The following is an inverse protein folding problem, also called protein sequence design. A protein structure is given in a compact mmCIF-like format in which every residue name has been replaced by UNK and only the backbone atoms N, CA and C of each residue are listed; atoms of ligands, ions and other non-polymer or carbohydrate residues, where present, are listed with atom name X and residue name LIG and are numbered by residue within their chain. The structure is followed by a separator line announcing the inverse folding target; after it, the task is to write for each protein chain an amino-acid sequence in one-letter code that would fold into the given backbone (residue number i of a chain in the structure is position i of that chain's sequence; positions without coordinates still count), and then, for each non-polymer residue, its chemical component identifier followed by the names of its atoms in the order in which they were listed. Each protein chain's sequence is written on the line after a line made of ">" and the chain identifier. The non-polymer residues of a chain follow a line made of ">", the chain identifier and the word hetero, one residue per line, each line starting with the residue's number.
data_IF_899463308474
#
_entry.id   IF_899463308474
#
_cell.length_a   1.000
_cell.length_b   1.000
_cell.length_c   1.000
_cell.angle_alpha   90.00
_cell.angle_beta   90.00
_cell.angle_gamma   90.00
#
_symmetry.space_group_name_H-M   'P 1'
#
loop_
_entity.id
_entity.type
_entity.pdbx_description
1 polymer ?
#
# COMPACT_ATOMS: atom_id res chain seq x y z
N UNK A 1 21.02 -21.52 -1.32
CA UNK A 1 20.00 -21.80 -3.00
C UNK A 1 20.08 -20.18 -3.50
N UNK A 2 19.69 -20.03 -4.64
CA UNK A 2 19.65 -18.74 -5.21
C UNK A 2 18.60 -18.34 -4.97
N UNK A 3 18.28 -17.05 -4.34
CA UNK A 3 17.55 -16.25 -3.94
C UNK A 3 16.60 -15.22 -4.65
N UNK A 4 16.56 -15.19 -6.11
CA UNK A 4 16.65 -14.09 -6.62
C UNK A 4 14.67 -14.89 -7.32
N UNK A 5 14.17 -14.18 -6.67
CA UNK A 5 12.43 -14.13 -7.57
C UNK A 5 12.55 -13.00 -8.20
N UNK A 6 12.61 -13.31 -9.65
CA UNK A 6 11.84 -12.90 -11.03
C UNK A 6 10.08 -12.29 -10.35
N UNK A 7 9.72 -11.55 -11.15
CA UNK A 7 7.86 -10.74 -10.73
C UNK A 7 7.12 -9.96 -11.80
N UNK A 8 6.54 -10.38 -11.98
CA UNK A 8 5.76 -9.48 -12.89
C UNK A 8 4.93 -9.20 -12.93
N UNK A 9 3.82 -8.35 -12.24
CA UNK A 9 2.56 -7.63 -12.03
C UNK A 9 2.25 -7.03 -13.13
N UNK A 10 0.66 -7.54 -13.54
CA UNK A 10 -0.38 -7.12 -14.20
C UNK A 10 -1.89 -6.83 -14.10
N UNK A 11 -2.23 -5.79 -15.00
CA UNK A 11 -3.28 -5.24 -14.22
C UNK A 11 -4.28 -5.03 -15.58
N UNK A 12 -5.60 -5.12 -15.33
CA UNK A 12 -6.57 -4.04 -15.82
C UNK A 12 -7.58 -3.63 -14.91
N UNK A 13 -7.65 -2.71 -16.09
CA UNK A 13 -8.13 -1.06 -15.43
C UNK A 13 -9.52 -0.82 -15.67
N UNK A 14 -10.46 -0.26 -14.95
CA UNK A 14 -11.70 0.44 -14.94
C UNK A 14 -11.61 1.93 -14.98
N UNK A 15 -11.05 2.89 -16.20
CA UNK A 15 -10.74 3.88 -16.33
C UNK A 15 -9.24 4.07 -15.59
N UNK A 16 -8.86 4.57 -14.99
CA UNK A 16 -7.52 4.57 -13.92
C UNK A 16 -7.51 3.88 -12.90
N UNK A 17 -8.65 3.07 -12.55
CA UNK A 17 -9.05 2.31 -11.45
C UNK A 17 -8.52 1.00 -11.62
N UNK A 18 -7.50 0.51 -10.84
CA UNK A 18 -7.44 -1.40 -10.79
C UNK A 18 -8.54 -2.15 -11.27
N UNK A 19 -8.61 -2.78 -11.31
CA UNK A 19 -9.96 -3.87 -12.07
C UNK A 19 -10.09 -5.27 -11.27
N UNK A 20 -8.42 -5.54 -11.79
CA UNK A 20 -8.40 -7.20 -11.70
C UNK A 20 -6.54 -7.14 -12.03
N UNK A 21 -6.21 -7.99 -10.92
CA UNK A 21 -4.84 -8.30 -11.30
C UNK A 21 -4.46 -9.62 -11.70
N UNK A 22 -2.87 -9.89 -12.12
CA UNK A 22 -2.20 -10.83 -12.57
C UNK A 22 -1.15 -10.89 -11.93
N UNK A 23 -0.37 -11.76 -11.12
CA UNK A 23 0.68 -11.66 -10.96
C UNK A 23 1.62 -12.76 -11.50
N UNK A 24 2.74 -13.20 -11.83
CA UNK A 24 3.45 -14.16 -12.16
C UNK A 24 4.75 -13.71 -11.30
N UNK A 25 5.82 -14.90 -10.60
CA UNK A 25 6.58 -14.81 -10.12
C UNK A 25 7.46 -16.43 -10.53
N UNK A 26 8.69 -16.17 -10.37
CA UNK A 26 9.53 -17.43 -10.62
C UNK A 26 10.48 -17.35 -9.94
N UNK A 27 11.16 -18.91 -8.87
CA UNK A 27 12.25 -18.95 -8.04
C UNK A 27 12.02 -20.21 -8.29
N UNK A 28 13.41 -20.52 -8.29
CA UNK A 28 14.40 -21.86 -8.37
C UNK A 28 14.00 -22.53 -9.21
N UNK A 29 12.99 -24.00 -9.40
CA UNK A 29 12.18 -24.40 -10.71
C UNK A 29 11.07 -24.22 -10.62
N UNK A 30 10.46 -23.14 -9.73
CA UNK A 30 9.22 -23.19 -9.56
C UNK A 30 8.25 -21.38 -10.21
N UNK A 31 7.52 -21.91 -10.71
CA UNK A 31 6.50 -20.96 -11.38
C UNK A 31 5.59 -20.82 -10.39
N UNK A 32 4.88 -19.49 -9.82
CA UNK A 32 3.87 -19.49 -8.99
C UNK A 32 2.81 -17.61 -9.52
N UNK A 33 2.15 -17.92 -9.53
CA UNK A 33 0.81 -17.35 -10.06
C UNK A 33 -0.13 -17.00 -9.10
N UNK A 34 -1.11 -15.87 -9.29
CA UNK A 34 -2.13 -15.25 -8.63
C UNK A 34 -3.15 -14.47 -9.78
N UNK A 35 -4.69 -14.89 -9.38
CA UNK A 35 -5.00 -13.66 -10.14
C UNK A 35 -5.98 -13.08 -9.66
N UNK A 36 -6.59 -12.29 -9.23
CA UNK A 36 -7.92 -11.75 -8.37
C UNK A 36 -8.09 -10.83 -8.62
N UNK A 37 -8.82 -9.97 -8.16
CA UNK A 37 -9.51 -8.35 -7.75
C UNK A 37 -7.88 -7.72 -6.71
N UNK A 38 -7.85 -6.34 -7.13
CA UNK A 38 -7.18 -5.87 -5.76
C UNK A 38 -7.60 -6.09 -4.59
N UNK A 39 -6.41 -5.89 -3.45
CA UNK A 39 -7.15 -6.11 -2.15
C UNK A 39 -7.35 -7.04 -1.84
N UNK A 40 -7.34 -8.22 -2.99
CA UNK A 40 -7.62 -9.82 -2.52
C UNK A 40 -6.33 -10.48 -2.75
N UNK A 41 -6.52 -11.54 -1.79
CA UNK A 41 -4.84 -12.76 -2.44
C UNK A 41 -5.41 -12.92 -3.64
N UNK A 42 -6.57 -12.90 -4.05
CA UNK A 42 -6.43 -13.77 -5.37
C UNK A 42 -6.27 -15.65 -5.47
N UNK A 43 -6.95 -16.05 -6.31
CA UNK A 43 -6.28 -17.46 -6.96
C UNK A 43 -5.26 -17.64 -7.12
N UNK A 44 -4.23 -18.56 -6.40
CA UNK A 44 -2.67 -19.34 -6.68
C UNK A 44 -2.96 -20.21 -7.32
N UNK A 45 -2.07 -20.33 -8.03
CA UNK A 45 -1.22 -21.23 -8.86
C UNK A 45 0.18 -21.80 -8.82
N UNK A 46 0.45 -23.04 -8.71
CA UNK A 46 2.00 -23.20 -8.06
C UNK A 46 2.44 -24.46 -9.35
N UNK A 47 3.10 -24.24 -10.00
CA UNK A 47 4.07 -25.48 -11.13
C UNK A 47 5.39 -25.53 -10.77
N UNK A 48 5.65 -26.48 -10.42
CA UNK A 48 6.84 -27.19 -10.11
C UNK A 48 7.29 -27.87 -11.47
N UNK A 49 8.62 -27.75 -11.86
CA UNK A 49 9.43 -27.63 -13.32
C UNK A 49 10.85 -28.66 -12.91
N UNK A 50 11.25 -29.17 -14.21
CA UNK A 50 12.62 -30.25 -13.95
C UNK A 50 13.92 -29.00 -13.99
N UNK A 51 13.71 -27.80 -14.29
CA UNK A 51 14.77 -26.96 -15.05
C UNK A 51 14.58 -25.63 -15.06
N UNK A 52 15.85 -25.04 -14.81
CA UNK A 52 15.53 -23.78 -14.91
C UNK A 52 15.37 -22.83 -16.20
N UNK A 53 15.62 -23.21 -16.86
CA UNK A 53 15.41 -23.07 -18.49
C UNK A 53 13.46 -23.27 -18.61
N UNK A 54 13.14 -24.41 -18.17
CA UNK A 54 12.00 -24.33 -18.51
C UNK A 54 10.86 -23.75 -17.38
N UNK A 55 11.76 -23.42 -16.19
CA UNK A 55 10.86 -22.26 -15.43
C UNK A 55 10.78 -20.79 -16.29
N UNK A 56 12.24 -20.77 -16.39
CA UNK A 56 12.25 -19.59 -17.66
C UNK A 56 11.29 -19.37 -18.78
N UNK A 57 10.96 -20.32 -19.21
CA UNK A 57 10.20 -20.35 -20.65
C UNK A 57 8.87 -20.43 -20.12
N UNK A 58 8.55 -20.95 -19.54
CA UNK A 58 7.35 -21.04 -18.44
C UNK A 58 7.03 -19.67 -17.94
N UNK A 59 7.28 -18.90 -17.66
CA UNK A 59 7.47 -17.77 -16.42
C UNK A 59 6.88 -16.69 -17.87
N UNK A 60 7.91 -16.46 -18.42
CA UNK A 60 7.83 -15.85 -20.28
C UNK A 60 6.46 -16.20 -21.03
N UNK A 61 6.08 -17.48 -20.99
CA UNK A 61 4.81 -17.62 -21.33
C UNK A 61 4.09 -16.83 -20.91
N UNK A 62 3.75 -17.18 -19.35
CA UNK A 62 2.52 -16.57 -18.17
C UNK A 62 2.65 -15.09 -18.74
N UNK A 63 4.09 -14.28 -18.82
CA UNK A 63 4.15 -12.91 -19.03
C UNK A 63 3.30 -12.44 -20.33
N UNK A 64 3.20 -13.57 -21.26
CA UNK A 64 2.92 -13.41 -22.72
C UNK A 64 1.33 -13.28 -22.68
N UNK A 65 1.08 -14.13 -22.35
CA UNK A 65 -0.16 -14.65 -21.80
C UNK A 65 -1.39 -13.79 -20.88
N UNK A 66 -0.91 -13.31 -20.18
CA UNK A 66 -1.08 -12.50 -19.54
C UNK A 66 -1.54 -10.78 -20.26
N UNK A 67 -0.93 -10.29 -21.30
CA UNK A 67 -1.04 -9.40 -22.44
C UNK A 67 -1.93 -9.52 -23.39
N UNK A 68 -2.18 -11.07 -23.72
CA UNK A 68 -2.94 -11.55 -24.61
C UNK A 68 -4.76 -11.40 -24.04
N UNK A 69 -4.78 -11.64 -22.53
CA UNK A 69 -5.84 -11.78 -22.06
C UNK A 69 -5.99 -10.10 -21.80
N UNK A 70 -5.22 -9.17 -21.87
CA UNK A 70 -5.83 -8.00 -21.94
C UNK A 70 -5.53 -7.60 -20.68
N UNK A 71 -4.62 -8.02 -20.07
CA UNK A 71 -3.87 -7.16 -19.09
C UNK A 71 -2.58 -5.85 -19.35
N UNK A 72 -2.25 -5.30 -18.81
CA UNK A 72 -1.06 -4.51 -18.67
C UNK A 72 0.10 -4.66 -17.68
N UNK A 73 1.21 -4.65 -18.36
CA UNK A 73 2.41 -5.03 -17.44
C UNK A 73 2.93 -3.38 -16.16
N UNK A 74 2.41 -3.53 -15.23
CA UNK A 74 2.55 -2.40 -14.46
C UNK A 74 3.65 -2.61 -13.81
N UNK A 75 4.07 -3.73 -13.17
CA UNK A 75 5.70 -3.83 -12.76
C UNK A 75 6.37 -5.02 -13.07
N UNK A 76 7.54 -4.86 -13.02
CA UNK A 76 8.26 -5.92 -13.21
C UNK A 76 9.82 -5.85 -12.61
N UNK A 77 10.59 -7.25 -12.01
CA UNK A 77 11.62 -7.00 -11.71
C UNK A 77 12.33 -8.55 -10.77
N UNK A 78 13.56 -8.11 -10.32
CA UNK A 78 13.44 -9.47 -9.36
C UNK A 78 13.81 -8.86 -8.12
N UNK A 79 12.85 -9.30 -6.79
CA UNK A 79 13.28 -9.42 -5.68
C UNK A 79 14.01 -9.91 -5.17
N UNK A 80 15.57 -9.62 -5.16
CA UNK A 80 16.56 -11.06 -5.14
C UNK A 80 16.71 -10.66 -3.23
N UNK A 81 18.02 -10.72 -3.20
CA UNK A 81 18.84 -11.07 -1.63
C UNK A 81 18.61 -10.23 -0.71
N UNK A 82 18.26 -8.46 -1.51
CA UNK A 82 18.84 -7.28 -1.28
C UNK A 82 17.56 -6.76 -0.38
N UNK A 83 16.46 -7.59 -0.32
CA UNK A 83 15.59 -6.60 0.74
C UNK A 83 14.60 -6.56 -0.17
N UNK A 84 13.57 -5.82 0.61
CA UNK A 84 12.28 -4.87 -0.43
C UNK A 84 13.36 -3.41 -0.09
N UNK A 85 12.95 -3.06 -1.65
CA UNK A 85 14.06 -1.53 -1.78
C UNK A 85 12.90 -0.43 -1.35
N UNK A 86 13.24 0.27 -0.37
CA UNK A 86 12.26 1.13 0.79
C UNK A 86 11.84 2.24 -0.47
N UNK A 87 12.64 2.39 -0.77
CA UNK A 87 12.71 3.98 -1.82
C UNK A 87 11.26 3.71 -3.11
N UNK A 88 11.76 2.56 -3.39
CA UNK A 88 10.95 1.86 -4.75
C UNK A 88 9.06 1.64 -3.88
N UNK A 89 9.64 1.62 -2.75
CA UNK A 89 8.09 0.91 -1.91
C UNK A 89 7.56 2.50 -1.57
N UNK A 90 8.13 3.17 -1.24
CA UNK A 90 7.83 4.67 -1.03
C UNK A 90 7.25 5.12 -2.42
N UNK A 91 8.01 5.06 -3.46
CA UNK A 91 6.89 6.03 -4.50
C UNK A 91 5.96 5.39 -4.94
N UNK A 92 5.80 3.78 -5.05
CA UNK A 92 4.26 3.69 -5.09
C UNK A 92 3.32 3.47 -4.32
N UNK A 93 3.61 3.63 -3.04
CA UNK A 93 2.69 4.45 -1.88
C UNK A 93 2.41 5.62 -2.33
N UNK A 94 3.35 6.44 -2.83
CA UNK A 94 3.69 7.53 -2.70
C UNK A 94 2.20 7.91 -4.02
N UNK A 95 2.40 7.11 -4.85
CA UNK A 95 1.47 7.50 -6.44
C UNK A 95 -0.07 6.80 -5.88
N UNK A 96 0.11 5.71 -5.18
CA UNK A 96 -1.28 5.34 -4.79
C UNK A 96 -2.05 6.16 -4.09
N UNK A 97 -1.79 6.70 -2.72
CA UNK A 97 -1.91 7.75 -2.00
C UNK A 97 -2.52 8.74 -2.73
N UNK A 98 -2.15 9.27 -3.75
CA UNK A 98 -2.34 10.80 -4.82
C UNK A 98 -3.63 10.06 -5.21
N UNK A 99 -3.40 9.19 -5.88
CA UNK A 99 -4.86 8.24 -6.47
C UNK A 99 -5.86 8.29 -5.48
N UNK A 100 -6.09 7.51 -4.01
CA UNK A 100 -7.13 7.35 -3.34
C UNK A 100 -7.69 9.03 -2.51
N UNK A 101 -6.18 9.89 -2.74
CA UNK A 101 -7.15 11.27 -2.04
C UNK A 101 -7.97 12.08 -3.43
N UNK A 102 -7.21 11.85 -4.66
CA UNK A 102 -7.85 12.33 -5.85
C UNK A 102 -9.53 11.64 -5.96
N UNK A 103 -9.47 10.05 -5.72
CA UNK A 103 -10.55 9.00 -5.61
C UNK A 103 -12.04 9.93 -4.65
N UNK A 104 -11.35 10.08 -3.78
CA UNK A 104 -12.21 10.52 -2.35
C UNK A 104 -12.71 12.08 -3.15
N UNK A 105 -12.02 12.49 -3.85
CA UNK A 105 -12.36 14.16 -3.89
C UNK A 105 -13.42 14.30 -5.48
N UNK A 106 -12.64 13.74 -6.15
CA UNK A 106 -14.27 13.17 -7.18
C UNK A 106 -15.23 12.80 -6.80
N UNK A 107 -15.10 11.61 -5.68
CA UNK A 107 -16.89 10.91 -5.64
C UNK A 107 -17.31 12.09 -4.16
N UNK A 108 -16.45 12.85 -4.29
CA UNK A 108 -17.14 13.95 -3.05
C UNK A 108 -17.10 15.08 -3.48
N UNK A 109 -17.49 15.96 -4.23
CA UNK A 109 -16.35 16.97 -4.78
C UNK A 109 -17.03 18.16 -3.94
N UNK A 110 -18.29 17.92 -3.38
CA UNK A 110 -18.88 19.16 -2.76
C UNK A 110 -18.29 19.26 -1.01
N UNK A 111 -17.87 17.82 -0.61
CA UNK A 111 -16.98 18.01 0.96
C UNK A 111 -16.02 17.84 0.80
N UNK A 112 -15.02 18.59 1.94
CA UNK A 112 -13.97 19.35 1.86
C UNK A 112 -13.63 17.89 2.82
N UNK A 113 -12.35 17.16 2.37
CA UNK A 113 -11.54 16.24 2.99
C UNK A 113 -10.80 16.98 4.24
N UNK A 114 -10.89 16.26 5.59
CA UNK A 114 -10.25 16.99 5.96
C UNK A 114 -9.82 15.81 7.29
N UNK A 115 -9.37 14.72 6.94
CA UNK A 115 -8.75 13.47 6.90
C UNK A 115 -8.03 12.36 6.10
N UNK A 116 -7.58 12.44 6.02
CA UNK A 116 -6.47 11.08 5.01
C UNK A 116 -5.25 10.61 5.88
N UNK A 117 -5.65 8.87 5.44
CA UNK A 117 -4.05 8.30 5.72
C UNK A 117 -4.19 6.85 5.33
N UNK A 118 -3.34 6.51 5.88
CA UNK A 118 -3.19 5.16 5.62
C UNK A 118 -2.46 4.61 6.94
N UNK A 119 -3.42 3.07 7.07
CA UNK A 119 -2.95 2.31 7.98
C UNK A 119 -2.63 0.80 7.34
N UNK A 120 -2.33 0.06 8.42
CA UNK A 120 -1.15 -1.34 7.90
C UNK A 120 -1.41 -2.26 9.22
N UNK A 121 -2.02 -3.04 9.25
CA UNK A 121 -1.96 -4.22 10.38
C UNK A 121 -0.57 -4.39 11.12
N UNK A 122 -0.49 -4.82 12.14
CA UNK A 122 1.00 -5.16 13.42
C UNK A 122 1.60 -5.70 12.36
N UNK A 123 0.92 -7.06 11.28
CA UNK A 123 2.40 -7.84 10.76
C UNK A 123 2.60 -7.15 9.23
N UNK A 124 2.43 -5.99 8.76
CA UNK A 124 2.41 -4.91 7.58
C UNK A 124 2.33 -6.48 6.31
N UNK A 125 1.07 -7.13 6.79
CA UNK A 125 0.56 -7.56 5.54
C UNK A 125 -0.51 -6.71 4.86
N UNK A 126 -0.91 -6.23 5.61
CA UNK A 126 -1.99 -4.66 4.68
C UNK A 126 -1.54 -3.21 4.61
N UNK A 127 -1.74 -2.65 3.38
CA UNK A 127 -1.95 -1.21 3.26
C UNK A 127 -2.80 -0.82 2.49
N UNK A 128 -4.12 -0.14 3.46
CA UNK A 128 -4.81 0.78 2.93
C UNK A 128 -5.08 2.27 3.42
N UNK A 129 -5.79 3.12 2.65
CA UNK A 129 -6.34 3.76 3.06
C UNK A 129 -7.65 4.25 3.54
N UNK A 130 -7.78 5.52 4.10
CA UNK A 130 -9.26 5.76 4.98
C UNK A 130 -9.47 7.52 4.79
N UNK A 131 -10.29 7.69 4.94
CA UNK A 131 -10.68 9.20 4.66
C UNK A 131 -11.94 9.72 5.66
N UNK A 132 -12.26 11.39 5.88
CA UNK A 132 -13.28 11.71 6.19
C UNK A 132 -13.38 13.16 6.25
N UNK A 133 -14.69 13.54 5.80
CA UNK A 133 -15.02 14.93 5.63
C UNK A 133 -15.58 15.50 7.27
N UNK A 134 -15.99 14.88 8.28
CA UNK A 134 -16.38 15.82 9.69
C UNK A 134 -15.14 16.94 10.12
N UNK A 135 -15.86 17.73 10.11
CA UNK A 135 -15.04 18.59 10.82
C UNK A 135 -14.70 18.36 12.29
N UNK A 136 -13.42 18.52 12.78
CA UNK A 136 -13.34 17.97 14.01
C UNK A 136 -14.07 18.86 14.52
N UNK A 137 -14.97 18.47 15.43
CA UNK A 137 -15.66 19.46 16.48
C UNK A 137 -14.97 19.44 17.60
N UNK A 138 -15.01 21.51 17.59
CA UNK A 138 -13.97 22.09 18.17
C UNK A 138 -14.29 21.77 19.73
N UNK A 139 -15.39 21.29 20.07
CA UNK A 139 -15.11 20.92 21.36
C UNK A 139 -14.48 20.35 22.42
N UNK A 140 -13.72 20.55 23.82
CA UNK A 140 -12.65 19.73 24.01
C UNK A 140 -13.45 18.61 24.78
N UNK A 141 -14.42 18.45 24.63
CA UNK A 141 -15.29 17.17 25.84
C UNK A 141 -15.42 15.82 24.79
N UNK A 142 -15.72 16.08 23.55
CA UNK A 142 -16.39 15.48 22.76
C UNK A 142 -15.67 15.51 21.22
N UNK A 143 -14.74 14.35 20.23
CA UNK A 143 -15.03 13.19 20.01
C UNK A 143 -13.81 12.68 19.75
N UNK A 144 -12.80 12.04 20.56
CA UNK A 144 -11.58 11.91 20.08
C UNK A 144 -10.91 10.63 19.11
N UNK A 145 -12.28 9.75 19.38
CA UNK A 145 -11.94 8.78 18.60
C UNK A 145 -12.06 8.89 16.70
N UNK A 146 -13.50 9.77 16.73
CA UNK A 146 -13.73 9.93 15.02
C UNK A 146 -12.61 11.05 14.61
N UNK A 147 -11.81 11.78 15.24
CA UNK A 147 -10.81 12.44 14.94
C UNK A 147 -9.76 11.43 14.26
N UNK A 148 -9.35 10.80 15.41
CA UNK A 148 -8.32 9.71 15.40
C UNK A 148 -7.90 8.42 15.33
N UNK A 149 -9.17 8.07 15.32
CA UNK A 149 -9.12 6.42 14.86
C UNK A 149 -9.82 6.31 13.30
N UNK A 150 -8.74 5.69 12.63
CA UNK A 150 -8.82 5.50 10.98
C UNK A 150 -10.23 4.58 11.00
N UNK A 151 -10.59 3.88 11.39
CA UNK A 151 -11.51 2.83 11.67
C UNK A 151 -12.57 3.34 11.38
N UNK A 152 -12.79 4.56 12.26
CA UNK A 152 -14.37 5.68 12.40
C UNK A 152 -14.35 6.30 11.20
N UNK A 153 -13.36 6.27 10.19
CA UNK A 153 -13.52 7.30 9.14
C UNK A 153 -14.44 6.52 8.16
N UNK A 154 -14.89 7.69 7.29
CA UNK A 154 -16.30 7.23 6.53
C UNK A 154 -15.91 6.93 4.94
N UNK A 155 -14.48 7.30 4.20
CA UNK A 155 -14.42 7.37 2.93
C UNK A 155 -13.25 6.12 3.25
N UNK A 156 -13.47 4.55 2.58
CA UNK A 156 -12.13 3.83 2.24
C UNK A 156 -11.64 3.69 0.60
N UNK A 157 -12.50 4.69 -0.45
CA UNK A 157 -12.12 4.87 -1.40
C UNK A 157 -10.76 5.23 -2.41
N UNK A 158 -10.46 4.40 -3.42
CA UNK A 158 -8.46 3.97 -3.65
C UNK A 158 -8.09 3.67 -2.87
N UNK A 159 -8.37 2.69 -2.22
CA UNK A 159 -7.27 1.63 -1.70
C UNK A 159 -6.84 0.36 -2.60
N UNK A 160 -7.46 0.76 -3.28
CA UNK A 160 -7.31 -0.56 -4.52
C UNK A 160 -6.09 0.20 -5.57
N UNK A 161 -5.81 1.40 -5.27
CA UNK A 161 -4.63 2.08 -6.19
C UNK A 161 -3.18 2.30 -5.63
N UNK A 162 -3.06 1.26 -4.21
CA UNK A 162 -2.32 0.93 -3.37
C UNK A 162 -2.31 -0.74 -3.01
N UNK A 163 -2.77 -1.34 -4.25
CA UNK A 163 -2.78 -3.01 -4.56
C UNK A 163 -1.40 -3.32 -5.12
N UNK A 164 -0.38 -2.31 -5.77
CA UNK A 164 1.21 -2.27 -6.22
C UNK A 164 1.40 -2.81 -5.16
N UNK A 165 1.90 -1.55 -4.06
CA UNK A 165 2.47 -1.98 -2.84
C UNK A 165 2.18 -2.98 -2.09
N UNK A 166 1.05 -3.50 -1.94
CA UNK A 166 0.20 -4.44 -1.21
C UNK A 166 0.87 -5.91 -1.80
N UNK A 167 0.96 -6.03 -2.66
CA UNK A 167 1.59 -7.23 -3.87
C UNK A 167 3.38 -7.19 -3.62
N UNK A 168 3.51 -6.14 -3.65
CA UNK A 168 5.86 -5.71 -2.72
C UNK A 168 5.64 -6.42 -1.29
N UNK A 169 5.12 -6.09 -0.40
CA UNK A 169 5.07 -6.76 0.92
C UNK A 169 4.77 -8.12 1.09
N UNK A 170 3.41 -8.60 0.16
CA UNK A 170 3.13 -9.93 0.47
C UNK A 170 3.67 -11.16 0.52
N UNK A 171 5.15 -11.25 -0.45
CA UNK A 171 5.65 -12.87 -0.46
C UNK A 171 5.94 -13.19 0.89
N UNK A 172 6.91 -12.59 1.76
CA UNK A 172 6.48 -13.67 3.31
C UNK A 172 5.52 -13.86 3.70
N UNK A 173 4.19 -13.39 3.63
CA UNK A 173 2.92 -14.43 3.69
C UNK A 173 2.27 -14.91 2.74
N UNK A 174 2.87 -15.65 2.22
CA UNK A 174 2.98 -16.45 0.84
C UNK A 174 3.29 -17.66 0.11
N UNK A 175 4.46 -17.94 1.48
CA UNK A 175 5.05 -19.44 1.02
C UNK A 175 6.07 -18.97 -0.17
N UNK A 176 6.25 -17.97 -0.88
CA UNK A 176 7.16 -17.28 -1.70
C UNK A 176 8.62 -17.03 -0.84
N UNK A 177 9.74 -17.93 -1.51
CA UNK A 177 11.25 -17.66 -1.18
C UNK A 177 11.62 -16.30 -0.64
N UNK A 178 11.69 -15.77 0.02
CA UNK A 178 12.15 -14.37 1.01
C UNK A 178 12.63 -14.93 1.50
N UNK A 179 14.17 -13.84 2.01
CA UNK A 179 14.48 -14.26 3.14
C UNK A 179 13.90 -14.17 4.46
N UNK A 180 14.07 -14.68 5.95
CA UNK A 180 13.22 -14.37 6.61
C UNK A 180 13.56 -12.71 7.55
N UNK A 181 14.54 -12.21 7.01
CA UNK A 181 14.96 -10.80 7.49
C UNK A 181 14.54 -9.74 6.23
N UNK A 182 14.10 -10.45 5.46
CA UNK A 182 14.51 -9.04 4.24
C UNK A 182 13.06 -8.09 4.30
N UNK A 183 12.28 -8.63 5.53
CA UNK A 183 10.96 -7.79 5.19
C UNK A 183 10.78 -6.98 6.94
N UNK A 184 12.06 -6.27 7.04
CA UNK A 184 11.59 -5.33 8.47
C UNK A 184 10.41 -4.59 8.30
N UNK A 185 9.05 -4.75 9.22
CA UNK A 185 8.03 -3.88 9.08
C UNK A 185 8.11 -2.56 9.68
N UNK A 186 9.48 -1.75 10.04
CA UNK A 186 9.58 -0.88 10.19
C UNK A 186 10.06 -0.30 9.37
N UNK A 187 10.77 -0.87 7.65
CA UNK A 187 10.67 -0.26 6.60
C UNK A 187 9.55 -0.22 5.67
N UNK A 188 8.48 -0.65 5.89
CA UNK A 188 6.74 -0.96 5.45
C UNK A 188 6.14 0.55 6.20
N UNK A 189 6.47 0.39 7.59
CA UNK A 189 5.84 1.43 8.36
C UNK A 189 6.21 3.09 7.77
N UNK A 190 7.69 2.82 7.71
CA UNK A 190 8.64 4.16 7.87
C UNK A 190 8.33 4.69 5.93
N UNK A 191 7.84 3.57 5.04
CA UNK A 191 8.16 4.30 3.45
C UNK A 191 6.30 4.90 3.47
N UNK A 192 5.41 4.04 4.37
CA UNK A 192 3.83 5.07 4.36
C UNK A 192 4.08 6.15 4.88
N UNK A 193 4.52 6.39 6.07
CA UNK A 193 5.04 7.79 6.64
C UNK A 193 5.72 8.67 5.45
N UNK A 194 7.15 8.42 4.90
CA UNK A 194 7.78 8.93 4.12
C UNK A 194 6.24 9.29 2.44
N UNK A 195 6.00 8.54 2.09
CA UNK A 195 4.95 8.78 1.15
C UNK A 195 4.01 10.15 1.79
N UNK A 196 3.37 9.84 2.77
CA UNK A 196 2.61 10.79 3.44
C UNK A 196 3.19 12.00 3.20
N UNK A 197 4.18 12.38 3.68
CA UNK A 197 5.16 13.56 4.08
C UNK A 197 5.65 13.62 3.00
N UNK A 198 6.11 13.30 1.94
CA UNK A 198 6.42 13.96 0.46
C UNK A 198 4.91 14.56 -0.10
N UNK A 199 3.73 13.75 -0.08
CA UNK A 199 2.71 14.37 -0.69
C UNK A 199 2.12 15.68 0.20
N UNK A 200 2.12 15.82 1.63
CA UNK A 200 2.42 16.81 2.16
C UNK A 200 3.18 18.38 1.57
N UNK A 201 4.37 17.73 1.67
CA UNK A 201 5.55 18.73 1.18
C UNK A 201 5.01 19.51 -0.19
N UNK A 202 4.82 18.55 -1.38
CA UNK A 202 4.36 18.97 -2.60
C UNK A 202 3.14 20.05 -2.22
N UNK A 203 2.63 19.79 -1.07
CA UNK A 203 1.36 20.91 -1.02
C UNK A 203 -0.47 20.26 -1.52
N UNK A 204 0.27 19.15 -2.39
CA UNK A 204 -1.01 18.35 -2.79
C UNK A 204 -2.32 18.11 -1.75
N UNK A 205 -2.29 18.20 -0.43
CA UNK A 205 -3.37 18.51 0.36
C UNK A 205 -4.06 19.78 0.85
N UNK A 206 -3.61 20.65 -0.24
CA UNK A 206 -3.54 22.12 0.53
C UNK A 206 -2.39 22.66 1.20
N UNK A 207 -2.55 23.76 1.80
CA UNK A 207 -1.83 24.53 2.61
C UNK A 207 -1.44 23.75 4.07
N UNK A 208 -0.69 23.91 4.77
CA UNK A 208 -0.51 23.02 5.84
C UNK A 208 -1.56 23.84 7.17
N UNK A 209 -1.99 22.92 7.50
CA UNK A 209 -2.75 24.03 8.39
C UNK A 209 -3.62 22.87 9.76
N UNK A 210 -4.20 22.98 10.31
CA UNK A 210 -4.81 22.28 11.39
C UNK A 210 -6.48 21.61 11.26
N UNK A 211 -7.02 21.97 10.07
CA UNK A 211 -8.22 21.61 9.47
C UNK A 211 -8.24 20.24 8.99
N UNK A 212 -6.77 19.64 8.47
CA UNK A 212 -7.00 19.00 7.88
C UNK A 212 -5.61 18.00 8.63
N UNK A 213 -6.05 16.75 9.13
CA UNK A 213 -5.12 15.69 9.40
C UNK A 213 -4.49 14.44 8.46
N UNK A 214 -3.48 14.29 8.76
CA UNK A 214 -3.00 13.15 7.97
C UNK A 214 -2.16 11.85 8.77
N UNK A 215 -2.72 10.78 8.66
CA UNK A 215 -1.95 9.78 9.95
C UNK A 215 -1.77 8.91 9.15
N UNK A 216 -0.19 8.14 9.55
CA UNK A 216 0.22 6.88 9.27
C UNK A 216 -0.43 5.83 10.67
N UNK A 217 -1.54 4.91 10.63
CA UNK A 217 -2.04 4.15 11.95
C UNK A 217 -1.33 2.71 11.60
N UNK A 218 -1.04 2.02 12.22
CA UNK A 218 -0.81 0.33 12.62
C UNK A 218 -1.99 0.28 13.58
N UNK A 219 -2.61 -0.73 12.90
CA UNK A 219 -3.73 -1.09 13.78
C UNK A 219 -2.92 -2.49 14.89
N UNK A 220 -4.02 -2.27 16.11
CA UNK A 220 -3.63 -3.41 17.16
C UNK A 220 -2.22 -3.02 17.98
N UNK A 221 -1.25 -2.00 17.38
CA UNK A 221 -0.09 -1.86 18.33
C UNK A 221 0.46 0.00 18.52
N UNK A 222 0.78 0.22 19.01
CA UNK A 222 1.36 1.72 19.26
C UNK A 222 2.41 1.68 18.01
N UNK A 223 2.98 0.57 17.07
CA UNK A 223 3.99 1.17 15.90
C UNK A 223 3.83 2.67 15.20
N UNK A 224 4.77 2.33 14.83
CA UNK A 224 5.06 4.28 13.67
C UNK A 224 4.37 5.42 14.48
N UNK A 225 3.74 5.46 15.53
CA UNK A 225 3.17 6.78 16.22
C UNK A 225 4.45 7.79 16.05
N UNK A 226 5.72 8.12 16.40
CA UNK A 226 6.91 8.59 16.03
C UNK A 226 6.17 9.58 14.68
N UNK A 227 6.35 8.38 13.64
CA UNK A 227 6.27 8.71 12.34
C UNK A 227 5.13 9.72 11.87
N UNK A 228 4.35 9.91 12.51
CA UNK A 228 3.33 10.99 12.71
C UNK A 228 3.86 12.44 12.90
N UNK A 229 4.62 13.05 13.78
CA UNK A 229 5.14 14.46 13.60
C UNK A 229 5.32 14.86 12.51
N UNK A 230 6.13 14.44 11.11
CA UNK A 230 6.49 15.14 10.41
C UNK A 230 5.22 15.05 9.75
N UNK A 231 3.86 14.62 9.52
CA UNK A 231 2.72 15.04 8.87
C UNK A 231 1.73 16.19 8.88
N UNK A 232 2.14 16.71 10.25
CA UNK A 232 1.17 17.23 10.90
C UNK A 232 1.65 19.03 11.47
N UNK A 233 1.17 19.22 11.85
CA UNK A 233 1.60 20.95 12.43
C UNK A 233 1.82 20.26 13.88
N UNK A 234 3.08 21.15 14.77
CA UNK A 234 3.15 20.46 16.21
C UNK A 234 2.03 20.87 16.64
N UNK A 235 1.31 21.74 16.96
CA UNK A 235 -0.27 21.61 17.41
C UNK A 235 -1.16 20.65 17.33
N UNK A 236 -1.42 20.00 15.99
CA UNK A 236 -2.55 19.22 15.76
C UNK A 236 -1.83 17.59 15.98
N UNK A 237 -0.25 17.58 16.15
CA UNK A 237 0.92 15.83 16.59
C UNK A 237 0.87 16.06 18.22
N UNK A 238 0.54 17.29 18.79
CA UNK A 238 0.93 17.11 20.43
C UNK A 238 -0.91 16.54 20.73
N UNK A 239 -1.70 17.36 20.07
CA UNK A 239 -3.32 16.63 20.43
C UNK A 239 -3.12 15.17 19.91
N UNK A 240 -2.62 14.64 19.10
CA UNK A 240 -2.47 13.42 18.58
C UNK A 240 -1.89 12.35 19.77
N UNK A 241 -0.80 12.95 20.04
CA UNK A 241 0.18 12.26 21.07
C UNK A 241 -0.64 12.02 21.91
N UNK A 242 -1.42 13.10 22.71
CA UNK A 242 -2.06 13.02 24.06
C UNK A 242 -3.45 11.65 23.94
N UNK A 243 -3.77 11.74 22.53
CA UNK A 243 -4.80 10.82 22.52
C UNK A 243 -4.14 9.34 22.73
N UNK A 244 -3.37 9.36 21.88
CA UNK A 244 -2.98 7.91 21.64
C UNK A 244 -2.38 7.52 23.57
N UNK A 245 -1.73 8.17 24.45
CA UNK A 245 -1.21 8.36 26.07
C UNK A 245 0.10 8.19 26.07
#
# INVERSE_FOLDING_TARGET
>A
MNSDVDWALFYKFDGDRPSEFREVRRFGATVWQATGKPETWGEKTVKELESDEQTLAAFQHACVKCGDDGFILHQSGNCGRDGLDADHLTDVIYDGAKKAFDSVRRNHPRQAITRFGIYSDDSAMTIATAASTAVADTSPDDDSESLWNMSAWEFDEGSEYLDPAYRMILPPHRLIPCDEDTYDRSVIFAACANALARIRSEGFFGEPNDDLVVLFQVSDSGAGIGLNAKLNTATTFQRYSNWMG
#
